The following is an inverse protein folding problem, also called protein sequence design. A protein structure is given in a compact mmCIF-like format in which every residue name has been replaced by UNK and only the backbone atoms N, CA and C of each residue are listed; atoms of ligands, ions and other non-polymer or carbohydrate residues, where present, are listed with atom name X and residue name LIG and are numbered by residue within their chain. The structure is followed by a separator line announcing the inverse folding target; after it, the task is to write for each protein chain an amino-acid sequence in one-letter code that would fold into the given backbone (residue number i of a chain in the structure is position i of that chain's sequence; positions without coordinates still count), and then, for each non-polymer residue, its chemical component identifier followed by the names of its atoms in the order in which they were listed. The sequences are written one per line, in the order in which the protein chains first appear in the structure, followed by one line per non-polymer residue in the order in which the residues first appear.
data_IF_847641094600
#
_entry.id   IF_847641094600
#
_cell.length_a   1.000
_cell.length_b   1.000
_cell.length_c   1.000
_cell.angle_alpha   90.00
_cell.angle_beta   90.00
_cell.angle_gamma   90.00
#
_symmetry.space_group_name_H-M   'P 1'
#
loop_
_entity.id
_entity.type
_entity.pdbx_description
1 polymer ?
#
# COMPACT_ATOMS: atom_id res chain seq x y z
N UNK A 1 71.12 -50.54 54.99
CA UNK A 1 71.20 -51.10 53.71
C UNK A 1 70.80 -51.51 52.64
N UNK A 2 69.61 -50.49 51.95
CA UNK A 2 68.53 -50.46 51.21
C UNK A 2 69.15 -50.51 49.87
N UNK A 3 69.09 -51.88 48.72
CA UNK A 3 69.60 -51.91 47.94
C UNK A 3 67.91 -51.42 47.10
N UNK A 4 68.34 -50.41 46.11
CA UNK A 4 67.56 -49.91 45.02
C UNK A 4 67.70 -50.63 43.75
N UNK A 5 66.70 -51.98 43.47
CA UNK A 5 66.25 -52.95 42.59
C UNK A 5 65.80 -52.04 41.58
N UNK A 6 66.75 -52.12 39.91
CA UNK A 6 65.84 -51.63 38.65
C UNK A 6 65.04 -50.52 38.46
N UNK A 7 65.89 -49.29 38.53
CA UNK A 7 65.28 -47.93 37.86
C UNK A 7 65.56 -48.80 36.27
N UNK A 8 64.01 -49.18 35.99
CA UNK A 8 63.79 -49.17 33.99
C UNK A 8 64.19 -47.86 33.60
N UNK A 9 65.11 -47.86 32.68
CA UNK A 9 65.00 -46.27 31.86
C UNK A 9 63.58 -45.77 31.32
N UNK A 10 63.01 -44.83 32.10
CA UNK A 10 61.78 -44.15 31.37
C UNK A 10 62.40 -43.13 30.22
N UNK A 11 61.51 -43.58 29.52
CA UNK A 11 62.03 -42.50 27.81
C UNK A 11 61.24 -41.34 28.28
N UNK A 12 61.96 -39.97 28.18
CA UNK A 12 61.44 -39.10 27.94
C UNK A 12 61.58 -38.29 26.76
N UNK A 13 61.08 -38.26 25.80
CA UNK A 13 61.91 -37.66 24.35
C UNK A 13 62.75 -38.51 23.39
N UNK A 14 63.51 -38.24 23.23
CA UNK A 14 64.56 -39.25 22.36
C UNK A 14 65.84 -39.52 23.96
N UNK A 15 65.69 -39.39 25.12
CA UNK A 15 66.51 -39.03 25.95
C UNK A 15 66.44 -40.67 27.09
N UNK A 16 67.86 -41.17 27.37
CA UNK A 16 67.49 -42.04 27.99
C UNK A 16 68.21 -41.87 29.62
N UNK A 17 67.52 -42.05 30.57
CA UNK A 17 68.21 -41.43 32.26
C UNK A 17 69.39 -42.49 32.44
N UNK A 18 70.18 -41.40 33.11
CA UNK A 18 71.71 -41.89 33.12
C UNK A 18 72.53 -42.14 31.87
N UNK A 19 72.43 -42.11 30.88
CA UNK A 19 73.53 -41.98 29.78
C UNK A 19 74.02 -40.52 29.61
N UNK A 20 73.57 -38.92 29.83
CA UNK A 20 74.09 -38.50 29.41
C UNK A 20 73.96 -36.94 30.27
N UNK A 21 74.59 -35.85 30.27
CA UNK A 21 75.46 -35.08 31.01
C UNK A 21 73.86 -34.32 31.52
N UNK A 22 73.96 -34.00 32.83
CA UNK A 22 72.61 -32.77 33.03
C UNK A 22 72.57 -31.46 32.55
N UNK A 23 73.80 -31.14 31.89
CA UNK A 23 74.00 -29.86 31.35
C UNK A 23 73.30 -30.14 29.93
N UNK A 24 73.14 -31.25 29.03
CA UNK A 24 72.33 -31.62 27.58
C UNK A 24 71.18 -31.56 27.61
N UNK A 25 70.86 -32.00 28.72
CA UNK A 25 68.91 -32.12 29.00
C UNK A 25 68.69 -30.76 29.71
N UNK A 26 69.37 -29.57 30.16
CA UNK A 26 68.40 -28.16 30.52
C UNK A 26 68.96 -27.35 28.84
N UNK A 27 70.20 -27.94 28.14
CA UNK A 27 70.09 -27.07 26.59
C UNK A 27 69.01 -27.90 25.85
N UNK A 28 68.26 -28.84 25.40
CA UNK A 28 66.95 -29.06 24.91
C UNK A 28 65.86 -28.47 25.81
N UNK A 29 65.70 -28.57 26.79
CA UNK A 29 64.66 -28.44 27.27
C UNK A 29 64.56 -26.55 27.50
N UNK A 30 65.81 -25.69 26.87
CA UNK A 30 66.00 -24.54 26.39
C UNK A 30 65.53 -24.33 25.05
N UNK A 31 66.42 -24.88 24.44
CA UNK A 31 65.80 -25.07 22.72
C UNK A 31 64.41 -25.02 22.80
N UNK A 32 63.84 -26.26 23.45
CA UNK A 32 62.00 -26.44 22.63
C UNK A 32 61.09 -25.45 23.68
N UNK A 33 61.83 -24.69 24.31
CA UNK A 33 60.94 -23.76 25.08
C UNK A 33 61.16 -22.19 24.30
N UNK A 34 62.38 -22.29 23.49
CA UNK A 34 62.57 -20.86 22.78
C UNK A 34 61.46 -21.12 21.23
N UNK A 35 61.95 -22.36 20.81
CA UNK A 35 60.69 -22.77 20.08
C UNK A 35 59.08 -22.74 20.15
N UNK A 36 58.53 -23.01 21.12
CA UNK A 36 57.22 -22.96 21.85
C UNK A 36 57.20 -21.30 21.66
N UNK A 37 57.79 -20.72 22.45
CA UNK A 37 58.13 -19.16 22.55
C UNK A 37 57.76 -18.66 21.09
N UNK A 38 58.63 -18.77 20.18
CA UNK A 38 58.77 -18.59 18.63
C UNK A 38 57.31 -19.01 17.80
N UNK A 39 56.56 -20.68 18.24
CA UNK A 39 55.32 -20.78 17.39
C UNK A 39 54.27 -19.94 18.30
N UNK A 40 54.51 -19.75 19.44
CA UNK A 40 53.14 -18.62 20.56
C UNK A 40 53.12 -17.38 19.69
N UNK A 41 54.65 -16.84 19.57
CA UNK A 41 54.46 -15.38 19.03
C UNK A 41 54.23 -15.05 17.38
N UNK A 42 54.24 -16.43 16.94
CA UNK A 42 53.60 -16.25 15.42
C UNK A 42 51.85 -16.56 15.29
N UNK A 43 51.52 -17.07 16.34
CA UNK A 43 50.51 -17.66 16.43
C UNK A 43 49.53 -16.60 16.83
N UNK A 44 50.59 -16.02 17.82
CA UNK A 44 49.70 -14.78 18.03
C UNK A 44 49.58 -13.51 17.11
N UNK A 45 50.48 -12.89 16.68
CA UNK A 45 50.65 -12.36 14.88
C UNK A 45 49.56 -12.43 14.49
N UNK A 46 49.70 -13.35 13.68
CA UNK A 46 48.92 -14.20 12.84
C UNK A 46 47.12 -13.68 13.58
N UNK A 47 46.93 -14.65 14.63
CA UNK A 47 45.57 -13.94 14.97
C UNK A 47 45.08 -12.58 15.52
N UNK A 48 46.34 -11.58 15.82
CA UNK A 48 45.91 -10.03 15.88
C UNK A 48 45.82 -9.62 14.23
N UNK A 49 46.33 -10.27 13.03
CA UNK A 49 46.28 -9.84 11.51
C UNK A 49 45.09 -10.13 11.23
N UNK A 50 44.45 -10.99 11.46
CA UNK A 50 43.21 -11.59 11.25
C UNK A 50 42.25 -10.99 12.02
N UNK A 51 41.77 -10.42 13.06
CA UNK A 51 41.39 -9.79 13.82
C UNK A 51 41.33 -8.85 13.15
N UNK A 52 42.56 -7.62 13.23
CA UNK A 52 42.42 -6.64 12.39
C UNK A 52 41.94 -6.96 11.42
N UNK A 53 41.95 -7.37 10.21
CA UNK A 53 41.09 -7.90 8.65
C UNK A 53 40.11 -7.62 8.68
N UNK A 54 39.29 -8.89 10.40
CA UNK A 54 38.13 -8.95 10.05
C UNK A 54 37.10 -7.27 10.69
N UNK A 55 37.74 -6.39 11.86
CA UNK A 55 37.52 -5.27 12.12
C UNK A 55 37.70 -4.33 10.94
N UNK A 56 38.74 -4.53 9.80
CA UNK A 56 38.65 -3.37 8.67
C UNK A 56 37.37 -3.80 7.56
N UNK A 57 37.00 -5.18 7.90
CA UNK A 57 35.98 -5.77 6.69
C UNK A 57 34.72 -5.18 7.62
N UNK A 58 34.28 -5.14 8.60
CA UNK A 58 33.03 -4.93 9.19
C UNK A 58 32.86 -3.49 9.33
N UNK A 59 34.32 -2.40 9.47
CA UNK A 59 33.63 -0.97 9.09
C UNK A 59 33.23 -1.02 7.71
N UNK A 60 34.14 -1.64 6.58
CA UNK A 60 33.45 -1.20 5.37
C UNK A 60 31.76 -1.64 5.19
N UNK A 61 31.49 -2.84 6.04
CA UNK A 61 29.98 -3.33 5.71
C UNK A 61 29.47 -2.20 6.22
N UNK A 62 29.74 -1.43 7.50
CA UNK A 62 29.03 -1.01 8.51
C UNK A 62 28.62 0.94 7.52
N UNK A 63 29.81 1.17 6.64
CA UNK A 63 29.64 2.23 6.13
C UNK A 63 29.07 2.21 4.67
N UNK A 64 29.08 1.04 4.21
CA UNK A 64 28.28 1.08 2.77
C UNK A 64 27.08 0.55 3.37
N UNK A 65 26.15 -0.17 4.37
CA UNK A 65 25.00 -0.02 5.30
C UNK A 65 24.93 1.47 5.90
N UNK A 66 25.60 2.46 5.93
CA UNK A 66 25.15 3.59 6.30
C UNK A 66 25.41 4.24 4.82
N UNK A 67 25.55 4.13 3.60
CA UNK A 67 25.53 4.43 2.41
C UNK A 67 24.05 4.01 1.75
N UNK A 68 23.52 2.98 1.87
CA UNK A 68 22.87 2.29 1.67
C UNK A 68 21.13 2.72 2.34
N UNK A 69 21.58 3.36 3.47
CA UNK A 69 20.40 3.89 4.28
C UNK A 69 20.05 5.31 3.51
N UNK A 70 21.09 6.06 3.60
CA UNK A 70 21.00 7.23 3.03
C UNK A 70 20.10 7.57 1.68
N UNK A 71 20.59 6.48 0.84
CA UNK A 71 19.85 6.50 -0.30
C UNK A 71 18.77 6.07 -0.29
N UNK A 72 18.37 5.09 0.27
CA UNK A 72 16.91 4.73 0.49
C UNK A 72 15.86 5.56 1.55
N UNK A 73 16.54 7.08 2.00
CA UNK A 73 15.94 7.93 2.49
C UNK A 73 15.33 9.20 1.58
N UNK A 74 16.70 9.38 0.68
CA UNK A 74 15.78 10.24 0.12
C UNK A 74 15.03 9.80 -1.20
N UNK A 75 15.34 8.08 -1.22
CA UNK A 75 13.99 7.55 -2.65
C UNK A 75 13.12 7.93 -1.04
N UNK A 76 12.74 7.71 -0.52
CA UNK A 76 11.90 7.38 0.66
C UNK A 76 10.85 8.55 0.39
N UNK A 77 11.82 10.56 0.22
CA UNK A 77 11.23 11.31 0.05
C UNK A 77 10.60 12.23 -1.20
N UNK A 78 11.62 11.42 -2.44
CA UNK A 78 11.21 11.62 -3.71
C UNK A 78 9.61 10.52 -3.70
N UNK A 79 9.31 9.35 -3.45
CA UNK A 79 7.81 9.07 -3.67
C UNK A 79 7.08 9.58 -2.32
N UNK A 80 7.23 10.18 -1.22
CA UNK A 80 6.55 11.19 -0.61
C UNK A 80 5.97 12.23 -1.36
N UNK A 81 7.10 12.74 -1.75
CA UNK A 81 6.31 14.26 -2.89
C UNK A 81 5.35 13.70 -3.75
N UNK A 82 6.05 12.49 -4.45
CA UNK A 82 4.96 11.94 -5.70
C UNK A 82 4.29 11.80 -5.24
N UNK A 83 3.30 11.13 -4.29
CA UNK A 83 2.21 10.81 -3.38
C UNK A 83 1.51 11.69 -3.58
N UNK A 84 1.73 12.96 -2.71
CA UNK A 84 1.72 14.34 -2.58
C UNK A 84 1.03 14.70 -3.84
N UNK A 85 1.88 14.85 -4.55
CA UNK A 85 1.24 15.45 -5.91
C UNK A 85 0.23 14.96 -6.64
N UNK A 86 0.26 13.39 -6.82
CA UNK A 86 -0.86 12.80 -7.43
C UNK A 86 -2.18 12.77 -6.51
N UNK A 87 -1.97 12.93 -5.05
CA UNK A 87 -3.42 13.37 -4.07
C UNK A 87 -3.97 15.16 -4.73
N UNK A 88 -2.92 16.04 -5.05
CA UNK A 88 -3.42 16.90 -4.96
C UNK A 88 -4.28 17.09 -6.73
N UNK A 89 -3.64 15.86 -7.76
CA UNK A 89 -4.47 16.23 -8.87
C UNK A 89 -5.82 15.10 -9.21
N UNK A 90 -5.56 14.28 -8.19
CA UNK A 90 -6.92 13.80 -7.93
C UNK A 90 -8.07 14.54 -7.44
N UNK A 91 -7.85 14.98 -6.34
CA UNK A 91 -8.80 16.21 -5.61
C UNK A 91 -9.20 16.92 -6.80
N UNK A 92 -8.24 17.70 -7.76
CA UNK A 92 -8.47 18.85 -8.61
C UNK A 92 -9.35 17.90 -9.35
N UNK A 93 -9.32 16.87 -10.12
CA UNK A 93 -9.76 16.26 -11.36
C UNK A 93 -11.48 15.76 -10.61
N UNK A 94 -11.82 15.67 -9.46
CA UNK A 94 -12.68 15.66 -8.60
C UNK A 94 -13.66 16.82 -8.94
N UNK A 95 -13.08 17.71 -8.26
CA UNK A 95 -13.85 19.48 -8.34
C UNK A 95 -14.48 19.37 -9.31
N UNK A 96 -13.35 18.86 -10.89
CA UNK A 96 -13.90 19.46 -12.27
C UNK A 96 -15.27 18.61 -12.52
N UNK A 97 -15.14 17.15 -12.05
CA UNK A 97 -16.01 16.38 -12.36
C UNK A 97 -17.35 16.78 -11.46
N UNK A 98 -17.46 16.95 -10.66
CA UNK A 98 -18.71 17.16 -10.31
C UNK A 98 -18.73 18.96 -10.44
N UNK A 99 -18.05 19.45 -10.90
CA UNK A 99 -18.81 21.10 -11.89
C UNK A 99 -19.34 20.50 -12.82
N UNK A 100 -18.82 20.01 -13.81
CA UNK A 100 -19.55 19.44 -15.36
C UNK A 100 -20.82 18.22 -14.57
N UNK A 101 -20.58 17.57 -13.57
CA UNK A 101 -22.51 16.97 -12.94
C UNK A 101 -23.24 18.04 -12.89
N UNK A 102 -22.67 19.34 -12.83
CA UNK A 102 -23.34 20.06 -11.79
C UNK A 102 -24.19 20.85 -13.45
N UNK A 103 -23.18 21.46 -14.50
CA UNK A 103 -23.56 21.87 -15.41
C UNK A 103 -24.65 20.90 -16.15
N UNK A 104 -23.91 19.44 -16.56
CA UNK A 104 -25.06 19.02 -17.01
C UNK A 104 -26.82 18.46 -16.40
N UNK A 105 -26.87 18.99 -15.37
CA UNK A 105 -27.91 19.00 -14.44
C UNK A 105 -28.74 19.96 -14.85
N UNK A 106 -28.16 21.56 -15.01
CA UNK A 106 -29.15 22.60 -15.51
C UNK A 106 -29.68 22.49 -16.96
N UNK A 107 -29.26 22.15 -17.92
CA UNK A 107 -29.78 21.78 -19.42
C UNK A 107 -31.15 20.98 -19.43
N UNK A 108 -30.85 19.42 -18.54
CA UNK A 108 -31.64 18.81 -18.12
C UNK A 108 -33.44 19.30 -17.31
N UNK A 109 -32.88 20.29 -16.17
CA UNK A 109 -33.76 20.99 -15.84
C UNK A 109 -34.36 21.93 -16.20
N UNK A 110 -33.53 22.67 -17.63
CA UNK A 110 -34.26 23.73 -18.17
C UNK A 110 -35.54 23.16 -19.21
N UNK A 111 -34.95 22.18 -19.82
CA UNK A 111 -35.54 21.44 -20.87
C UNK A 111 -37.10 20.71 -19.88
N UNK A 112 -36.93 20.24 -19.19
CA UNK A 112 -37.95 19.80 -18.05
C UNK A 112 -39.03 20.90 -17.80
N UNK A 113 -38.58 22.21 -17.53
CA UNK A 113 -40.01 23.13 -17.20
C UNK A 113 -40.28 23.57 -18.44
N UNK A 114 -39.41 23.60 -19.69
CA UNK A 114 -40.03 23.91 -20.73
C UNK A 114 -40.96 23.05 -21.27
N UNK A 115 -40.71 21.75 -21.05
CA UNK A 115 -41.84 20.51 -21.39
C UNK A 115 -42.80 20.72 -20.24
N UNK A 116 -42.90 21.17 -19.51
CA UNK A 116 -43.76 21.29 -18.11
C UNK A 116 -44.84 22.46 -18.82
N UNK A 117 -44.25 23.54 -19.17
CA UNK A 117 -45.06 24.58 -19.49
C UNK A 117 -46.11 24.21 -20.54
N UNK A 118 -45.41 23.79 -21.61
CA UNK A 118 -45.91 23.85 -22.87
C UNK A 118 -47.17 22.20 -22.79
N UNK A 119 -46.88 21.33 -21.56
CA UNK A 119 -47.87 20.33 -21.47
C UNK A 119 -48.82 21.36 -20.49
N UNK A 120 -48.40 22.19 -19.50
CA UNK A 120 -49.85 23.35 -18.86
C UNK A 120 -50.44 23.88 -20.47
N UNK A 121 -49.97 24.41 -21.12
CA UNK A 121 -50.52 25.16 -22.33
C UNK A 121 -51.58 24.10 -22.87
N UNK A 122 -51.10 23.25 -23.21
CA UNK A 122 -52.16 22.25 -23.75
C UNK A 122 -53.37 21.63 -22.88
N UNK A 123 -52.93 21.49 -21.57
CA UNK A 123 -53.60 21.24 -20.70
C UNK A 123 -54.85 22.34 -20.45
N UNK A 124 -54.80 23.50 -20.23
CA UNK A 124 -55.30 24.35 -20.78
C UNK A 124 -56.18 24.39 -21.84
N UNK A 125 -55.86 24.19 -23.01
CA UNK A 125 -56.40 24.53 -24.36
C UNK A 125 -57.19 22.97 -24.57
N UNK A 126 -57.50 22.11 -23.27
CA UNK A 126 -58.54 21.27 -23.34
C UNK A 126 -57.36 19.67 -24.20
N UNK A 127 -56.65 19.89 -24.68
CA UNK A 127 -55.95 18.78 -25.31
C UNK A 127 -55.00 17.87 -24.12
N UNK A 128 -55.49 16.89 -23.50
CA UNK A 128 -55.42 16.00 -22.35
C UNK A 128 -54.41 15.21 -22.89
N UNK A 129 -54.73 14.56 -24.27
CA UNK A 129 -53.97 13.23 -24.15
C UNK A 129 -52.50 14.12 -25.19
N UNK A 130 -52.05 14.55 -25.29
CA UNK A 130 -50.78 15.25 -26.04
C UNK A 130 -50.11 16.51 -24.48
N UNK A 131 -50.72 17.07 -23.68
CA UNK A 131 -50.16 17.08 -22.60
C UNK A 131 -49.68 16.25 -21.53
N UNK A 132 -50.53 14.90 -21.53
CA UNK A 132 -50.17 14.05 -20.46
C UNK A 132 -48.91 13.39 -21.23
N UNK A 133 -48.35 13.04 -22.67
CA UNK A 133 -46.90 13.50 -23.39
C UNK A 133 -45.92 14.09 -22.52
N UNK A 134 -46.08 15.07 -22.73
CA UNK A 134 -45.42 15.87 -22.23
C UNK A 134 -44.96 16.30 -20.75
N UNK A 135 -46.32 15.57 -20.05
CA UNK A 135 -45.70 15.81 -18.46
C UNK A 135 -44.70 14.23 -18.42
N UNK A 136 -45.02 13.31 -19.48
CA UNK A 136 -44.27 11.96 -19.12
C UNK A 136 -42.66 12.30 -19.51
N UNK A 137 -42.82 13.30 -20.87
CA UNK A 137 -41.31 13.62 -20.86
C UNK A 137 -40.27 14.12 -20.13
N UNK A 138 -41.26 14.95 -19.55
CA UNK A 138 -40.74 16.03 -18.67
C UNK A 138 -40.13 15.44 -17.41
N UNK A 139 -40.66 14.30 -17.15
CA UNK A 139 -40.38 13.35 -15.79
C UNK A 139 -39.58 12.35 -16.23
N UNK A 140 -39.38 12.27 -17.26
CA UNK A 140 -38.26 11.00 -17.53
C UNK A 140 -36.80 11.80 -17.43
N UNK A 141 -37.08 13.38 -18.16
CA UNK A 141 -35.99 14.85 -17.77
C UNK A 141 -35.27 14.73 -16.22
N UNK A 142 -36.76 14.55 -15.45
CA UNK A 142 -36.26 15.31 -13.68
C UNK A 142 -37.59 14.31 -13.08
N UNK A 143 -36.55 12.86 -12.96
CA UNK A 143 -37.79 11.85 -12.02
C UNK A 143 -38.12 12.46 -10.93
N UNK A 144 -37.42 12.69 -10.36
CA UNK A 144 -37.70 13.57 -8.60
C UNK A 144 -37.93 14.82 -8.53
N UNK A 145 -38.69 15.42 -9.47
CA UNK A 145 -39.03 16.82 -9.62
C UNK A 145 -40.60 16.68 -9.12
N UNK A 146 -40.86 17.31 -7.60
CA UNK A 146 -41.92 17.20 -6.88
C UNK A 146 -43.28 17.80 -8.01
N UNK A 147 -43.04 18.88 -8.56
CA UNK A 147 -44.08 19.59 -9.72
C UNK A 147 -44.02 18.56 -10.99
N UNK A 148 -43.10 17.86 -11.17
CA UNK A 148 -43.62 16.83 -12.72
C UNK A 148 -44.76 15.99 -11.88
N UNK A 149 -44.51 15.43 -10.75
CA UNK A 149 -45.47 14.16 -9.90
C UNK A 149 -46.28 14.58 -9.94
N UNK A 150 -46.29 16.05 -9.26
CA UNK A 150 -47.88 16.62 -9.03
C UNK A 150 -48.55 16.42 -10.20
N UNK A 151 -48.05 17.32 -11.40
CA UNK A 151 -49.21 17.74 -12.44
C UNK A 151 -48.92 16.22 -13.46
N UNK A 152 -48.78 15.58 -13.63
CA UNK A 152 -48.41 14.45 -13.96
C UNK A 152 -49.57 13.51 -13.26
N UNK A 153 -49.81 13.62 -11.91
CA UNK A 153 -50.71 12.98 -11.42
C UNK A 153 -51.95 13.46 -11.28
N UNK A 154 -51.84 14.74 -11.65
CA UNK A 154 -53.28 15.26 -11.45
C UNK A 154 -53.46 15.16 -12.85
N UNK A 155 -53.10 14.98 -14.19
CA UNK A 155 -53.72 14.98 -15.32
C UNK A 155 -54.07 13.04 -15.48
N UNK A 156 -53.50 12.51 -14.40
CA UNK A 156 -54.40 11.14 -14.34
C UNK A 156 -55.65 11.29 -13.53
N UNK A 157 -55.81 12.12 -12.56
CA UNK A 157 -56.89 12.17 -12.04
C UNK A 157 -57.74 12.76 -12.97
N UNK A 158 -57.73 13.64 -13.71
CA UNK A 158 -58.51 14.95 -14.55
C UNK A 158 -59.27 13.56 -15.73
N UNK A 159 -58.30 13.09 -15.83
CA UNK A 159 -58.66 11.98 -17.31
C UNK A 159 -59.73 10.97 -16.64
N UNK A 160 -59.71 10.40 -15.38
CA UNK A 160 -60.83 9.77 -14.67
C UNK A 160 -62.51 10.70 -14.94
N UNK A 161 -62.08 11.26 -14.88
CA UNK A 161 -63.37 12.24 -14.53
C UNK A 161 -64.34 12.72 -15.66
N UNK A 162 -63.63 12.41 -17.25
CA UNK A 162 -64.18 12.51 -18.51
C UNK A 162 -64.17 11.21 -18.60
N UNK A 163 -65.79 11.02 -18.58
CA UNK A 163 -66.08 9.92 -19.06
C UNK A 163 -66.29 8.15 -20.24
N UNK A 164 -65.20 9.30 -20.99
CA UNK A 164 -64.69 8.68 -22.36
C UNK A 164 -63.05 8.47 -22.36
N UNK A 165 -62.48 8.56 -21.24
CA UNK A 165 -61.17 8.92 -21.30
C UNK A 165 -60.30 7.85 -21.01
N UNK A 166 -59.44 7.48 -22.35
CA UNK A 166 -58.36 6.47 -22.93
C UNK A 166 -57.59 6.05 -21.78
N UNK A 167 -57.75 6.77 -20.87
CA UNK A 167 -56.25 7.06 -20.07
C UNK A 167 -55.79 5.66 -19.01
N UNK A 168 -55.43 5.00 -18.96
CA UNK A 168 -55.23 3.83 -18.05
C UNK A 168 -54.45 3.91 -16.77
N UNK A 169 -54.99 3.96 -15.51
CA UNK A 169 -54.88 4.82 -14.10
C UNK A 169 -54.14 3.60 -13.51
N UNK A 170 -54.08 1.92 -14.05
CA UNK A 170 -53.32 0.81 -13.86
C UNK A 170 -51.74 1.15 -13.83
N UNK A 171 -51.78 1.76 -15.21
CA UNK A 171 -50.03 2.54 -15.57
C UNK A 171 -49.76 3.54 -14.48
N UNK A 172 -50.70 4.37 -14.26
CA UNK A 172 -50.38 5.11 -13.59
C UNK A 172 -49.57 5.21 -11.78
N UNK A 173 -50.58 4.20 -11.40
CA UNK A 173 -50.41 4.01 -10.35
C UNK A 173 -48.52 3.08 -10.37
N UNK A 174 -48.66 2.10 -11.04
CA UNK A 174 -47.29 1.18 -11.14
C UNK A 174 -46.49 2.26 -11.75
N UNK A 175 -46.42 3.30 -12.75
CA UNK A 175 -45.08 4.17 -12.81
C UNK A 175 -44.51 4.89 -12.01
N UNK A 176 -45.38 5.72 -11.02
CA UNK A 176 -45.30 6.45 -9.70
C UNK A 176 -45.17 5.72 -8.75
N UNK A 177 -45.59 4.54 -8.12
CA UNK A 177 -45.37 3.42 -7.24
C UNK A 177 -43.47 3.06 -7.34
N UNK A 178 -43.49 2.08 -8.78
CA UNK A 178 -41.72 2.32 -8.68
C UNK A 178 -41.08 3.18 -9.11
N UNK A 179 -41.30 4.68 -8.77
CA UNK A 179 -40.44 5.43 -8.90
C UNK A 179 -39.80 6.38 -7.44
N UNK A 180 -40.81 5.90 -6.59
CA UNK A 180 -40.89 6.69 -5.00
C UNK A 180 -39.78 5.33 -4.29
N UNK A 181 -39.72 4.34 -4.79
CA UNK A 181 -38.68 3.00 -3.96
C UNK A 181 -37.47 3.48 -4.59
#
# INVERSE_FOLDING_TARGET
MVRFRGFESWKVGSYYYGKQSLDNYLLDINEELQDHTRLFKRYVEISTSHQQQVLETNRAIVDEVHNLRNELGILSTVLQEGLYCIGVALDTISGQLENIRSLLARPRATEANELLQQAEDLRFAGILTDSLVLYQRASTLAPNSPECLYRLGTMYLLGRNAEESVLNLDLAVSTLGKRAS
#
